data_IF_661325040244
#
_entry.id   IF_661325040244
#
_cell.length_a   1.000
_cell.length_b   1.000
_cell.length_c   1.000
_cell.angle_alpha   90.00
_cell.angle_beta   90.00
_cell.angle_gamma   90.00
#
_symmetry.space_group_name_H-M   'P 1'
#
loop_
_entity.id
_entity.type
_entity.pdbx_description
1 polymer ?
#
# COMPACT_ATOMS: atom_id res chain seq x y z
N UNK A 1 0.47 -10.81 5.84
CA UNK A 1 1.48 -11.31 4.90
C UNK A 1 0.52 -11.87 3.29
N UNK A 2 0.59 -11.27 2.32
CA UNK A 2 -0.50 -11.69 1.54
C UNK A 2 -0.24 -13.11 0.78
N UNK A 3 0.58 -13.84 0.91
CA UNK A 3 0.61 -15.07 0.75
C UNK A 3 -0.33 -15.96 1.66
N UNK A 4 0.24 -15.58 2.85
CA UNK A 4 -1.01 -16.54 4.11
C UNK A 4 -2.33 -15.78 3.39
N UNK A 5 -2.64 -15.39 3.38
CA UNK A 5 -3.91 -15.26 3.22
C UNK A 5 -4.83 -15.65 1.75
N UNK A 6 -3.96 -15.96 0.76
CA UNK A 6 -4.27 -16.14 -0.90
C UNK A 6 -3.15 -17.31 -1.19
N UNK A 7 -3.68 -18.14 -0.83
CA UNK A 7 -2.76 -19.64 -1.12
C UNK A 7 -2.30 -20.30 -2.02
N UNK A 8 -3.16 -19.34 -3.39
CA UNK A 8 -3.01 -19.84 -4.68
C UNK A 8 -2.24 -18.59 -5.65
N UNK A 9 -2.37 -17.40 -5.38
CA UNK A 9 -1.68 -16.20 -5.42
C UNK A 9 -0.31 -16.42 -5.61
N UNK A 10 0.04 -15.79 -6.89
CA UNK A 10 1.31 -15.72 -7.09
C UNK A 10 1.83 -14.23 -6.92
N UNK A 11 2.92 -13.96 -6.38
CA UNK A 11 3.40 -12.79 -6.17
C UNK A 11 4.51 -12.05 -6.25
N UNK A 12 4.43 -11.34 -7.45
CA UNK A 12 5.83 -10.41 -7.90
C UNK A 12 6.11 -9.39 -6.89
N UNK A 13 7.27 -9.03 -6.04
CA UNK A 13 7.67 -8.06 -5.49
C UNK A 13 8.69 -7.16 -6.11
N UNK A 14 8.18 -6.01 -6.78
CA UNK A 14 9.01 -4.62 -7.45
C UNK A 14 10.18 -4.41 -6.46
N UNK A 15 11.21 -4.44 -6.15
CA UNK A 15 12.01 -3.63 -5.48
C UNK A 15 13.12 -3.10 -6.11
N UNK A 16 13.93 -1.58 -6.08
CA UNK A 16 14.97 -1.05 -6.88
C UNK A 16 15.68 -0.92 -6.09
N UNK A 17 16.22 -1.03 -4.92
CA UNK A 17 17.20 -1.09 -3.91
C UNK A 17 17.83 -2.38 -3.87
N UNK A 18 18.75 -2.72 -4.07
CA UNK A 18 19.85 -4.30 -4.32
C UNK A 18 19.49 -4.79 -3.01
N UNK A 19 20.02 -4.04 -1.63
CA UNK A 19 20.33 -4.52 -0.83
C UNK A 19 18.79 -5.28 0.24
N UNK A 20 17.58 -4.27 0.13
CA UNK A 20 16.36 -4.39 0.39
C UNK A 20 15.74 -5.66 -0.68
N UNK A 21 15.79 -5.47 -1.81
CA UNK A 21 15.87 -6.90 -2.66
C UNK A 21 15.92 -8.31 -2.02
N UNK A 22 17.67 -7.87 -1.66
CA UNK A 22 18.31 -9.37 -1.21
C UNK A 22 18.05 -10.00 -0.13
N UNK A 23 17.30 -8.90 0.88
CA UNK A 23 16.79 -9.23 2.34
C UNK A 23 15.11 -9.89 2.05
N UNK A 24 14.35 -9.25 0.81
CA UNK A 24 13.03 -9.83 0.58
C UNK A 24 13.23 -11.35 0.02
N UNK A 25 14.56 -11.16 -1.35
CA UNK A 25 14.48 -12.99 -1.59
C UNK A 25 14.51 -13.69 -0.55
N UNK A 26 15.87 -13.29 0.63
CA UNK A 26 15.99 -14.15 1.88
C UNK A 26 14.92 -14.71 2.10
N UNK A 27 13.94 -13.85 2.72
CA UNK A 27 12.77 -13.56 3.67
C UNK A 27 11.79 -14.80 2.53
N UNK A 28 11.90 -14.88 0.87
CA UNK A 28 10.77 -15.44 0.52
C UNK A 28 11.30 -16.93 0.17
N UNK A 29 12.77 -17.08 -0.11
CA UNK A 29 13.25 -18.34 -0.12
C UNK A 29 13.15 -19.51 1.30
N UNK A 30 12.92 -18.34 2.44
CA UNK A 30 13.19 -19.20 4.20
C UNK A 30 11.52 -19.23 4.39
N UNK A 31 10.57 -18.81 3.88
CA UNK A 31 9.34 -18.82 3.62
C UNK A 31 8.42 -20.02 3.67
N UNK A 32 7.36 -20.28 3.98
CA UNK A 32 6.44 -21.87 3.42
C UNK A 32 5.97 -21.63 2.23
N UNK A 33 6.26 -19.88 1.76
CA UNK A 33 5.82 -19.83 0.04
C UNK A 33 6.11 -19.39 -0.81
N UNK A 34 7.44 -19.66 -0.78
CA UNK A 34 8.68 -19.13 -1.14
C UNK A 34 8.22 -20.04 -3.12
N UNK A 35 7.60 -21.26 -3.45
CA UNK A 35 7.43 -21.29 -4.73
C UNK A 35 6.32 -20.29 -5.14
N UNK A 36 5.98 -19.81 -4.85
CA UNK A 36 5.01 -18.74 -5.32
C UNK A 36 5.35 -16.89 -5.24
N UNK A 37 6.16 -17.20 -4.70
CA UNK A 37 7.04 -15.71 -4.42
C UNK A 37 8.31 -15.43 -5.31
N UNK A 38 7.91 -14.13 -6.13
CA UNK A 38 8.99 -13.81 -6.99
C UNK A 38 9.77 -12.25 -6.37
N UNK A 39 10.27 -12.07 -6.35
CA UNK A 39 11.26 -10.90 -5.94
C UNK A 39 11.80 -10.52 -7.50
N UNK A 40 11.72 -9.31 -7.76
CA UNK A 40 12.60 -8.25 -8.90
C UNK A 40 13.16 -7.53 -7.98
N UNK A 41 14.36 -7.68 -8.90
CA UNK A 41 15.27 -6.01 -8.81
C UNK A 41 14.81 -5.29 -10.13
N UNK A 42 14.43 -4.53 -10.07
CA UNK A 42 13.83 -3.49 -10.28
C UNK A 42 12.74 -2.48 -10.26
N UNK A 43 13.03 -0.92 -11.31
CA UNK A 43 12.32 -0.10 -11.33
C UNK A 43 10.94 -0.35 -11.96
N UNK A 44 9.95 -0.27 -11.16
CA UNK A 44 8.56 -0.54 -10.58
C UNK A 44 8.06 0.34 -12.53
N UNK A 45 8.02 1.75 -12.22
CA UNK A 45 8.04 2.54 -13.38
C UNK A 45 8.15 2.21 -14.80
N UNK A 46 9.49 2.00 -15.50
CA UNK A 46 10.04 1.32 -16.21
C UNK A 46 10.33 -0.35 -16.72
N UNK A 47 10.17 -1.10 -15.51
CA UNK A 47 10.25 -2.30 -15.54
C UNK A 47 8.63 -2.86 -16.76
N UNK A 48 9.43 -4.19 -17.46
CA UNK A 48 8.27 -4.64 -18.30
C UNK A 48 7.53 -5.34 -18.17
N UNK A 49 6.15 -5.37 -17.49
CA UNK A 49 5.47 -6.62 -17.26
C UNK A 49 4.80 -7.53 -17.76
N UNK A 50 5.28 -8.82 -18.15
CA UNK A 50 4.73 -9.63 -19.39
C UNK A 50 2.98 -10.48 -18.72
N UNK A 51 2.82 -9.46 -18.05
CA UNK A 51 1.46 -10.27 -17.60
C UNK A 51 0.14 -9.25 -17.35
N UNK A 52 -1.09 -9.31 -16.75
CA UNK A 52 -2.15 -8.50 -15.63
C UNK A 52 -1.78 -8.90 -14.07
N UNK A 53 -2.10 -7.99 -13.14
CA UNK A 53 -2.63 -8.40 -11.97
C UNK A 53 -3.64 -8.37 -11.70
N UNK A 54 -4.39 -8.98 -10.43
CA UNK A 54 -5.80 -8.79 -9.98
C UNK A 54 -5.60 -8.21 -9.14
N UNK A 55 -4.03 -7.81 -8.44
CA UNK A 55 -4.02 -6.66 -7.12
C UNK A 55 -2.59 -6.38 -7.05
N UNK A 56 -2.65 -4.79 -7.88
CA UNK A 56 -1.48 -4.04 -7.27
C UNK A 56 -1.57 -3.44 -6.02
N UNK A 57 -0.41 -3.87 -4.46
CA UNK A 57 -0.38 -3.36 -4.27
C UNK A 57 0.74 -2.49 -3.87
N UNK A 58 0.38 -1.12 -3.03
CA UNK A 58 1.59 -0.68 -2.87
C UNK A 58 1.45 0.22 -1.35
N UNK A 59 2.80 0.11 -0.47
CA UNK A 59 2.99 1.11 0.22
C UNK A 59 4.05 2.25 -0.08
N UNK A 60 3.90 3.35 -0.72
CA UNK A 60 4.95 4.25 -1.28
C UNK A 60 5.69 4.86 -0.14
N UNK A 61 7.02 4.73 -0.56
CA UNK A 61 7.65 5.46 0.61
C UNK A 61 7.51 6.49 1.23
N UNK A 62 6.72 6.74 2.83
CA UNK A 62 6.49 8.04 3.39
C UNK A 62 8.02 7.94 4.03
N UNK A 63 9.18 8.43 3.82
CA UNK A 63 10.05 9.23 4.91
C UNK A 63 9.51 10.55 5.29
N UNK A 64 9.19 10.12 6.40
CA UNK A 64 9.24 11.20 7.14
C UNK A 64 11.14 11.19 8.23
N UNK A 65 11.95 11.96 7.58
CA UNK A 65 12.57 12.38 8.06
C UNK A 65 12.40 13.05 9.55
N UNK A 66 13.01 12.36 10.93
CA UNK A 66 13.08 12.57 11.88
C UNK A 66 13.16 13.72 12.17
N UNK A 67 11.67 14.04 13.31
CA UNK A 67 11.44 15.16 13.72
C UNK A 67 12.33 16.65 13.48
N UNK A 68 11.97 17.24 12.92
CA UNK A 68 12.72 18.73 12.67
C UNK A 68 11.87 19.28 11.21
N UNK A 69 11.12 19.33 11.11
CA UNK A 69 9.85 20.44 10.13
C UNK A 69 8.58 20.43 9.96
N UNK A 70 8.45 21.79 10.32
CA UNK A 70 7.14 22.09 10.46
C UNK A 70 6.12 22.57 9.53
N UNK A 71 6.55 21.67 8.50
CA UNK A 71 5.80 21.67 7.15
C UNK A 71 5.54 19.97 6.21
N UNK A 72 4.30 19.27 6.68
CA UNK A 72 4.05 17.96 5.84
C UNK A 72 4.11 17.80 4.45
N UNK A 73 3.77 19.15 4.21
CA UNK A 73 3.63 19.03 2.12
C UNK A 73 5.37 19.45 1.86
N UNK A 74 6.46 19.52 2.60
CA UNK A 74 7.47 19.40 2.20
C UNK A 74 8.33 18.19 1.97
N UNK A 75 8.03 17.50 3.04
CA UNK A 75 8.44 16.08 2.81
C UNK A 75 7.73 15.50 1.64
N UNK A 76 6.42 15.39 1.65
CA UNK A 76 6.03 14.96 0.18
C UNK A 76 6.29 15.32 -0.53
N UNK A 77 7.12 16.18 -1.24
CA UNK A 77 7.36 16.71 -2.57
C UNK A 77 8.69 16.00 -2.67
N UNK A 78 9.40 15.93 -1.85
CA UNK A 78 11.03 14.87 -1.82
C UNK A 78 10.56 13.45 -1.92
N UNK A 79 9.62 12.86 -1.30
CA UNK A 79 9.08 11.78 -1.37
C UNK A 79 8.59 10.72 -3.13
N UNK A 80 7.93 12.04 -3.64
CA UNK A 80 6.98 11.45 -5.10
C UNK A 80 8.12 11.87 -6.19
N UNK A 81 10.08 12.10 -5.53
CA UNK A 81 10.75 12.26 -6.39
C UNK A 81 11.40 10.61 -7.17
N UNK A 82 10.70 9.50 -6.14
CA UNK A 82 11.56 8.15 -6.15
C UNK A 82 10.43 7.17 -7.03
N UNK A 83 9.02 7.54 -6.69
CA UNK A 83 7.56 7.05 -6.91
C UNK A 83 6.65 8.19 -7.17
N UNK A 84 7.29 8.52 -8.03
CA UNK A 84 6.14 9.84 -8.18
C UNK A 84 4.24 9.13 -8.37
N UNK A 85 3.20 9.80 -7.69
CA UNK A 85 1.94 9.17 -8.01
C UNK A 85 1.36 9.17 -9.07
N UNK A 86 1.43 9.98 -10.45
CA UNK A 86 1.01 9.73 -11.48
C UNK A 86 1.46 8.99 -12.33
N UNK A 87 2.56 8.40 -12.21
CA UNK A 87 3.50 7.45 -13.33
C UNK A 87 3.13 6.07 -12.19
N UNK A 88 2.77 6.23 -11.01
CA UNK A 88 2.50 5.04 -10.82
C UNK A 88 0.99 4.69 -10.56
N UNK A 89 0.11 5.54 -11.01
CA UNK A 89 -1.62 5.44 -11.27
C UNK A 89 -1.55 4.98 -13.03
N UNK A 90 -0.52 5.43 -13.92
CA UNK A 90 -0.73 5.30 -15.41
C UNK A 90 -0.17 3.97 -15.44
N UNK A 91 1.05 3.60 -14.73
CA UNK A 91 1.77 2.47 -14.70
C UNK A 91 0.68 1.50 -14.41
N UNK A 92 0.27 1.60 -13.27
CA UNK A 92 -0.93 0.50 -12.40
C UNK A 92 -2.10 0.11 -13.81
N UNK A 93 -2.50 1.44 -14.68
CA UNK A 93 -3.72 1.11 -15.09
C UNK A 93 -3.23 -0.08 -16.15
N UNK A 94 -1.84 0.61 -16.52
CA UNK A 94 -1.15 -0.46 -17.43
C UNK A 94 -1.26 -2.08 -17.32
N UNK A 95 -1.12 -2.33 -16.54
CA UNK A 95 -0.28 -4.35 -15.84
C UNK A 95 -1.62 -4.27 -14.83
N UNK A 96 -2.53 -3.64 -14.30
CA UNK A 96 -4.02 -4.32 -13.93
C UNK A 96 -4.50 -5.02 -14.47
N UNK A 97 -5.53 -6.08 -14.17
CA UNK A 97 -6.09 -7.06 -14.97
C UNK A 97 -7.91 -6.15 -14.57
N UNK A 98 -8.60 -6.29 -16.20
CA UNK A 98 -9.83 -5.54 -15.96
C UNK A 98 -10.79 -5.51 -14.65
N UNK A 99 -10.68 -6.71 -13.98
CA UNK A 99 -11.36 -6.86 -13.06
C UNK A 99 -10.23 -6.87 -11.60
N UNK A 100 -9.11 -6.23 -11.49
CA UNK A 100 -8.08 -6.12 -10.45
C UNK A 100 -8.52 -5.22 -9.70
N UNK A 101 -7.82 -5.11 -8.36
CA UNK A 101 -8.01 -3.69 -8.01
C UNK A 101 -6.89 -3.04 -7.50
N UNK A 102 -6.75 -1.91 -7.35
CA UNK A 102 -5.29 -0.90 -7.34
C UNK A 102 -5.79 -0.57 -5.91
N UNK A 103 -4.40 -0.79 -4.77
CA UNK A 103 -4.89 -0.58 -3.47
C UNK A 103 -3.34 0.04 -2.54
N UNK A 104 -3.28 1.24 -2.44
CA UNK A 104 -2.43 2.41 -1.31
C UNK A 104 -2.82 2.62 -0.47
N UNK A 105 -2.03 2.58 0.75
CA UNK A 105 -1.75 3.60 1.57
C UNK A 105 -0.76 4.65 2.29
N UNK A 106 -1.83 5.96 2.00
CA UNK A 106 -1.14 7.41 1.58
C UNK A 106 -1.45 7.69 3.29
N UNK A 107 -0.66 9.21 3.45
CA UNK A 107 -0.40 10.46 4.42
C UNK A 107 -1.93 11.00 4.14
N UNK A 108 -2.49 11.46 5.17
CA UNK A 108 -4.56 12.13 5.11
C UNK A 108 -3.95 13.22 4.61
N UNK A 109 -3.12 13.84 4.33
CA UNK A 109 -2.44 14.82 3.44
C UNK A 109 -2.74 14.96 1.81
N UNK A 110 -2.40 13.64 1.35
CA UNK A 110 -2.50 13.28 -0.01
C UNK A 110 -3.77 13.15 -0.73
N UNK A 111 -4.81 12.43 0.20
CA UNK A 111 -6.25 12.56 -0.06
C UNK A 111 -6.72 13.08 -1.58
N UNK A 112 -7.09 14.89 -1.23
CA UNK A 112 -7.46 15.21 -2.64
C UNK A 112 -6.36 14.57 -3.90
N UNK A 113 -5.09 14.22 -3.82
CA UNK A 113 -4.22 14.39 -5.03
C UNK A 113 -4.61 12.92 -5.84
N UNK A 114 -4.91 11.74 -4.44
CA UNK A 114 -4.89 10.81 -4.94
C UNK A 114 -6.06 10.15 -5.75
N UNK A 115 -7.26 10.79 -5.17
CA UNK A 115 -8.52 10.79 -5.34
C UNK A 115 -8.41 11.20 -7.14
N UNK A 116 -7.78 12.83 -7.04
CA UNK A 116 -8.31 13.55 -8.74
C UNK A 116 -7.14 12.76 -9.98
N UNK A 117 -5.69 12.27 -9.12
CA UNK A 117 -4.98 10.81 -10.29
C UNK A 117 -5.70 9.50 -10.16
N UNK A 118 -6.66 8.94 -9.46
CA UNK A 118 -7.55 7.69 -9.75
C UNK A 118 -8.69 8.02 -10.81
N UNK A 119 -8.94 9.29 -10.83
CA UNK A 119 -10.32 9.82 -11.97
C UNK A 119 -9.65 9.88 -12.54
N UNK A 120 -8.06 10.69 -13.16
CA UNK A 120 -7.68 11.08 -14.42
C UNK A 120 -6.48 9.74 -15.08
N UNK A 121 -6.88 8.67 -14.44
CA UNK A 121 -6.41 7.54 -14.51
C UNK A 121 -7.46 6.18 -15.12
N UNK A 122 -8.43 6.87 -15.17
CA UNK A 122 -10.55 6.19 -14.91
C UNK A 122 -10.32 4.89 -14.22
N UNK A 123 -9.93 5.31 -12.76
CA UNK A 123 -9.88 4.38 -11.73
C UNK A 123 -10.83 4.82 -10.77
N UNK A 124 -11.76 4.08 -10.49
CA UNK A 124 -13.06 4.20 -9.28
C UNK A 124 -13.03 3.87 -8.14
N UNK A 125 -13.18 4.65 -6.98
CA UNK A 125 -12.70 4.50 -5.96
C UNK A 125 -13.80 3.43 -5.34
N UNK A 126 -13.37 2.45 -4.64
CA UNK A 126 -14.52 1.01 -4.35
C UNK A 126 -14.44 1.53 -2.42
N UNK A 127 -13.00 1.73 -1.93
CA UNK A 127 -13.40 1.31 -0.39
C UNK A 127 -12.23 2.80 -0.18
N UNK A 128 -12.72 2.97 1.00
CA UNK A 128 -11.68 3.73 1.83
C UNK A 128 -11.58 3.38 3.12
N UNK A 129 -10.30 3.39 3.80
CA UNK A 129 -10.07 3.21 5.34
C UNK A 129 -8.94 3.98 5.89
N UNK A 130 -9.91 4.97 6.72
CA UNK A 130 -9.06 6.08 7.72
C UNK A 130 -8.27 5.25 8.78
N UNK A 131 -7.49 5.84 8.72
CA UNK A 131 -6.70 5.35 10.28
C UNK A 131 -6.38 6.61 11.10
N UNK A 132 -6.73 6.14 12.60
CA UNK A 132 -6.57 6.99 13.34
C UNK A 132 -5.51 6.41 14.25
N UNK A 133 -4.74 6.99 15.09
CA UNK A 133 -3.92 6.48 16.34
C UNK A 133 -4.88 6.09 17.36
N UNK A 134 -5.54 7.28 17.94
CA UNK A 134 -6.27 6.99 19.40
C UNK A 134 -7.26 7.71 18.57
N UNK A 135 -8.44 7.83 19.39
CA UNK A 135 -9.81 8.01 19.02
C UNK A 135 -9.98 9.86 18.87
N UNK A 136 -9.14 10.00 19.76
CA UNK A 136 -8.76 11.67 19.61
C UNK A 136 -8.11 12.33 18.64
N UNK A 137 -7.61 11.18 18.21
CA UNK A 137 -6.00 11.75 17.30
C UNK A 137 -6.30 11.90 15.01
N UNK A 138 -6.02 13.10 15.22
CA UNK A 138 -6.18 12.83 13.42
C UNK A 138 -5.75 11.81 12.35
N UNK A 139 -6.68 11.67 11.36
CA UNK A 139 -6.27 10.38 10.96
C UNK A 139 -5.20 10.81 9.96
N UNK A 140 -4.04 10.12 10.51
CA UNK A 140 -2.42 9.94 10.19
C UNK A 140 -2.40 9.57 8.67
N UNK A 141 -3.25 7.97 8.52
CA UNK A 141 -3.23 7.57 6.96
C UNK A 141 -4.77 6.83 6.48
N UNK A 142 -4.28 6.96 5.40
CA UNK A 142 -5.13 6.54 4.50
C UNK A 142 -5.24 5.46 3.47
N UNK A 143 -5.77 4.11 3.58
CA UNK A 143 -5.61 3.27 2.70
C UNK A 143 -6.94 3.33 1.85
N UNK A 144 -7.08 3.28 0.13
CA UNK A 144 -7.35 3.12 -0.69
C UNK A 144 -7.34 1.95 -1.22
N UNK A 145 -8.92 1.63 -2.02
CA UNK A 145 -8.88 0.52 -3.18
C UNK A 145 -10.21 1.06 -4.25
N UNK A 146 -9.20 0.87 -5.79
CA UNK A 146 -9.50 1.01 -6.94
C UNK A 146 -9.86 -0.11 -7.53
N UNK A 147 -10.87 0.25 -9.12
CA UNK A 147 -10.63 -0.75 -9.67
C UNK A 147 -11.21 0.11 -11.09
N UNK A 148 -10.71 -0.54 -12.23
CA UNK A 148 -11.68 -0.28 -13.49
C UNK A 148 -12.77 -0.04 -13.80
N UNK A 149 -13.51 -0.73 -13.10
CA UNK A 149 -15.60 -0.79 -13.26
C UNK A 149 -15.42 -0.50 -11.96
N UNK A 150 -16.54 0.14 -11.71
CA UNK A 150 -17.09 0.73 -10.40
C UNK A 150 -17.73 -0.23 -9.97
N UNK A 151 -17.69 0.04 -8.59
CA UNK A 151 -18.17 -1.17 -7.15
C UNK A 151 -19.22 0.05 -6.55
N UNK A 152 -19.48 -1.22 -5.63
CA UNK A 152 -20.12 -0.55 -4.14
C UNK A 152 -19.24 0.10 -3.33
N UNK A 153 -19.76 1.49 -3.55
CA UNK A 153 -18.20 2.22 -1.92
C UNK A 153 -18.73 1.88 -0.87
N UNK A 154 -17.49 1.61 -0.07
CA UNK A 154 -17.68 1.72 1.28
C UNK A 154 -16.61 2.57 2.16
N UNK A 155 -16.83 2.32 3.15
CA UNK A 155 -16.12 3.51 4.03
C UNK A 155 -15.64 3.22 5.35
N UNK A 156 -14.38 3.00 6.37
CA UNK A 156 -14.40 2.33 7.57
C UNK A 156 -13.34 3.38 8.05
N UNK A 157 -13.68 3.12 9.43
CA UNK A 157 -12.49 4.08 10.59
C UNK A 157 -11.91 3.02 11.21
N UNK A 158 -10.50 2.47 11.29
CA UNK A 158 -9.56 1.98 12.16
C UNK A 158 -8.85 2.96 13.25
N UNK A 159 -9.06 2.75 14.64
CA UNK A 159 -8.43 2.93 15.63
C UNK A 159 -7.55 2.22 16.21
N UNK A 160 -6.16 2.29 16.42
CA UNK A 160 -5.60 1.36 16.46
C UNK A 160 -5.75 1.24 18.10
N UNK A 161 -5.56 2.28 19.00
CA UNK A 161 -5.25 2.19 20.26
C UNK A 161 -6.17 2.80 20.84
N UNK A 162 -7.13 2.38 21.77
CA UNK A 162 -8.20 3.17 22.72
C UNK A 162 -7.17 4.26 24.35
N UNK A 163 -6.23 3.42 24.07
CA UNK A 163 -5.38 4.30 25.16
C UNK A 163 -3.85 3.70 25.15
N UNK A 164 -2.75 4.81 25.33
CA UNK A 164 -1.60 4.08 25.15
C UNK A 164 -1.10 2.61 25.58
N UNK A 165 -0.85 2.00 24.85
CA UNK A 165 -0.43 0.75 24.56
C UNK A 165 -1.80 -0.51 24.75
N UNK A 166 -2.60 -0.25 24.34
CA UNK A 166 -4.39 -1.04 24.79
C UNK A 166 -4.59 -0.60 23.11
N UNK A 167 -4.43 -1.73 22.51
CA UNK A 167 -5.08 -1.49 20.92
C UNK A 167 -6.32 -2.32 21.44
N UNK A 168 -7.13 -1.33 19.93
CA UNK A 168 -8.41 -1.84 19.81
C UNK A 168 -8.73 -3.29 19.33
N UNK A 169 -10.13 -3.68 20.05
CA UNK A 169 -10.64 -5.20 19.03
C UNK A 169 -10.39 -6.09 17.57
N UNK A 170 -10.72 -4.37 17.05
CA UNK A 170 -10.66 -4.05 15.86
C UNK A 170 -9.42 -4.28 14.89
N UNK A 171 -8.12 -3.31 15.52
CA UNK A 171 -6.70 -3.49 14.94
C UNK A 171 -6.47 -5.26 15.84
N UNK A 172 -6.70 -5.55 17.09
CA UNK A 172 -6.08 -6.63 17.18
C UNK A 172 -6.34 -8.09 16.26
N UNK A 173 -8.14 -7.83 15.69
CA UNK A 173 -8.30 -8.82 14.66
C UNK A 173 -7.86 -8.73 13.72
N UNK A 174 -7.70 -7.95 13.14
CA UNK A 174 -6.71 -7.28 11.77
C UNK A 174 -5.22 -8.04 12.00
N UNK A 175 -4.27 -7.98 13.13
CA UNK A 175 -3.07 -8.00 13.11
C UNK A 175 -2.83 -9.22 14.19
N UNK A 176 -3.63 -9.90 14.48
CA UNK A 176 -3.36 -11.55 15.41
C UNK A 176 -2.22 -12.39 14.84
N UNK A 177 -3.22 -12.16 13.27
CA UNK A 177 -1.91 -13.28 12.88
C UNK A 177 -0.43 -12.86 12.58
N UNK A 178 -0.24 -11.92 12.62
CA UNK A 178 1.17 -11.43 12.32
C UNK A 178 2.11 -10.54 13.42
N UNK A 179 1.38 -9.97 14.64
CA UNK A 179 2.26 -9.75 15.39
C UNK A 179 2.28 -11.12 16.78
N UNK A 180 3.22 -10.74 17.42
CA UNK A 180 3.99 -11.87 18.50
C UNK A 180 3.04 -11.59 19.53
N UNK A 181 2.71 -10.30 19.99
CA UNK A 181 2.13 -9.64 21.38
C UNK A 181 1.39 -8.35 20.60
N UNK A 182 0.19 -8.97 21.90
CA UNK A 182 -0.97 -8.51 21.99
C UNK A 182 -1.69 -8.44 23.27
#
# INVERSE_FOLDING_TARGET
MQAQKFKKAEIHAAEIEIKAYNEAKFNFEVSPWGNRLTALNCNYLSHFFNCFYDLVLTNPPFYSNSFSSSSGKRNFARQEKFLPFEDLFEKTRKIISPRGNFQLIVPAVAEEKILNLAQKNNFHLNRICRVQGSPFSPIKRILFSFSKIPKKFSEELLIIEKERGLYTENYKALTQEFYLNF
#
